data_IF_269280058955
#
_entry.id   IF_269280058955
#
_cell.length_a   1.000
_cell.length_b   1.000
_cell.length_c   1.000
_cell.angle_alpha   90.00
_cell.angle_beta   90.00
_cell.angle_gamma   90.00
#
_symmetry.space_group_name_H-M   'P 1'
#
loop_
_entity.id
_entity.type
_entity.pdbx_description
1 polymer ?
#
# COMPACT_ATOMS: atom_id res chain seq x y z
N UNK A 1 19.83 -19.46 -14.35
CA UNK A 1 18.08 -19.39 -14.26
C UNK A 1 17.35 -20.41 -13.91
N UNK A 2 17.36 -21.67 -14.33
CA UNK A 2 16.62 -22.59 -13.95
C UNK A 2 16.98 -22.84 -12.09
N UNK A 3 17.91 -22.67 -11.59
CA UNK A 3 18.02 -22.83 -10.40
C UNK A 3 17.33 -22.80 -8.84
N UNK A 4 16.56 -20.91 -9.35
CA UNK A 4 16.00 -20.07 -8.20
C UNK A 4 14.35 -20.97 -8.71
N UNK A 5 14.06 -21.10 -10.02
CA UNK A 5 12.81 -21.74 -10.42
C UNK A 5 12.87 -22.88 -9.31
N UNK A 6 13.59 -24.07 -9.43
CA UNK A 6 13.43 -24.86 -8.86
C UNK A 6 13.75 -25.15 -7.29
N UNK A 7 14.42 -23.95 -6.80
CA UNK A 7 13.98 -23.63 -5.22
C UNK A 7 12.77 -22.73 -5.00
N UNK A 8 11.91 -22.05 -5.99
CA UNK A 8 10.72 -21.79 -5.40
C UNK A 8 10.17 -22.53 -5.88
N UNK A 9 10.03 -24.06 -6.35
CA UNK A 9 8.97 -24.63 -6.59
C UNK A 9 7.88 -24.95 -5.77
N UNK A 10 8.55 -25.74 -4.45
CA UNK A 10 8.06 -26.52 -3.49
C UNK A 10 7.54 -26.11 -2.60
N UNK A 11 7.89 -24.61 -2.36
CA UNK A 11 7.07 -23.42 -1.62
C UNK A 11 5.89 -22.95 -1.99
N UNK A 12 6.00 -22.60 -3.55
CA UNK A 12 4.97 -22.15 -4.54
C UNK A 12 3.91 -23.26 -4.61
N UNK A 13 3.68 -24.30 -4.56
CA UNK A 13 3.24 -25.79 -4.76
C UNK A 13 2.32 -25.47 -2.91
N UNK A 14 2.98 -25.14 -2.34
CA UNK A 14 2.49 -25.42 -0.76
C UNK A 14 1.25 -24.26 -0.81
N UNK A 15 1.85 -23.22 -1.02
CA UNK A 15 1.34 -22.07 -1.52
C UNK A 15 0.13 -22.13 -2.09
N UNK A 16 0.31 -22.69 -3.29
CA UNK A 16 -1.22 -22.98 -3.89
C UNK A 16 -2.22 -23.94 -3.22
N UNK A 17 -1.54 -24.86 -2.25
CA UNK A 17 -2.62 -26.03 -1.63
C UNK A 17 -2.83 -25.25 -0.49
N UNK A 18 -2.20 -24.40 0.44
CA UNK A 18 -2.70 -23.43 1.53
C UNK A 18 -3.91 -22.55 0.81
N UNK A 19 -3.46 -21.71 -0.34
CA UNK A 19 -4.66 -21.44 -0.70
C UNK A 19 -5.83 -21.54 -0.83
N UNK A 20 -5.75 -22.57 -1.51
CA UNK A 20 -6.95 -23.53 -2.29
C UNK A 20 -7.86 -24.07 -0.96
N UNK A 21 -7.14 -24.45 -0.01
CA UNK A 21 -8.27 -24.79 1.37
C UNK A 21 -8.70 -23.48 1.95
N UNK A 22 -7.99 -23.11 2.44
CA UNK A 22 -7.61 -21.58 3.39
C UNK A 22 -8.69 -20.86 2.44
N UNK A 23 -8.76 -20.66 1.46
CA UNK A 23 -9.85 -19.36 0.65
C UNK A 23 -11.39 -19.99 1.01
N UNK A 24 -11.36 -21.34 0.69
CA UNK A 24 -12.49 -21.90 1.28
C UNK A 24 -13.31 -21.79 2.37
N UNK A 25 -12.15 -22.34 3.40
CA UNK A 25 -12.75 -21.99 4.98
C UNK A 25 -12.76 -20.76 5.19
N UNK A 26 -12.19 -19.86 4.69
CA UNK A 26 -12.06 -18.59 5.05
C UNK A 26 -13.97 -17.71 4.41
N UNK A 27 -14.21 -18.27 3.51
CA UNK A 27 -15.53 -17.90 2.91
C UNK A 27 -16.88 -18.75 4.53
N UNK A 28 -16.44 -19.38 4.95
CA UNK A 28 -17.15 -20.16 5.46
C UNK A 28 -16.74 -18.69 7.30
N UNK A 29 -15.43 -18.63 7.46
CA UNK A 29 -15.38 -18.27 8.44
C UNK A 29 -15.81 -16.84 8.18
N UNK A 30 -15.87 -16.31 7.28
CA UNK A 30 -16.22 -14.45 7.01
C UNK A 30 -18.03 -14.60 7.55
N UNK A 31 -18.67 -15.71 6.95
CA UNK A 31 -19.87 -15.85 6.67
C UNK A 31 -20.50 -16.36 8.32
N UNK A 32 -19.83 -16.49 9.12
CA UNK A 32 -19.66 -16.72 10.18
C UNK A 32 -19.79 -15.80 11.32
N UNK A 33 -18.91 -14.19 10.95
CA UNK A 33 -18.33 -13.71 11.68
C UNK A 33 -17.37 -13.96 12.48
N UNK A 34 -16.51 -14.49 12.17
CA UNK A 34 -15.54 -15.75 13.18
C UNK A 34 -14.38 -15.19 13.11
N UNK A 35 -13.64 -14.09 12.88
CA UNK A 35 -12.30 -14.13 12.01
C UNK A 35 -11.41 -14.17 12.20
N UNK A 36 -11.64 -14.16 13.52
CA UNK A 36 -10.11 -14.65 14.93
C UNK A 36 -10.35 -16.12 15.39
N UNK A 37 -11.22 -16.93 15.05
CA UNK A 37 -11.45 -18.54 14.68
C UNK A 37 -10.09 -18.85 14.58
N UNK A 38 -9.24 -18.39 13.68
CA UNK A 38 -7.92 -18.90 13.21
C UNK A 38 -7.06 -18.66 14.32
N UNK A 39 -6.53 -17.59 14.44
CA UNK A 39 -5.58 -17.37 15.39
C UNK A 39 -6.08 -17.90 16.95
N UNK A 40 -7.37 -18.03 17.47
CA UNK A 40 -7.47 -18.74 18.50
C UNK A 40 -6.89 -19.89 18.58
N UNK A 41 -7.39 -20.94 17.62
CA UNK A 41 -7.00 -22.11 17.41
C UNK A 41 -5.78 -22.32 17.39
N UNK A 42 -5.36 -21.63 16.25
CA UNK A 42 -3.29 -21.27 16.16
C UNK A 42 -2.80 -21.34 17.32
N UNK A 43 -3.60 -20.59 18.52
CA UNK A 43 -2.90 -20.48 19.58
C UNK A 43 -2.82 -21.73 21.12
N UNK A 44 -4.13 -22.00 20.76
CA UNK A 44 -4.94 -22.98 21.51
C UNK A 44 -3.68 -24.42 20.88
N UNK A 45 -3.35 -24.73 19.45
CA UNK A 45 -2.76 -25.51 19.07
C UNK A 45 -0.80 -25.41 19.57
N UNK A 46 -0.59 -23.69 19.27
CA UNK A 46 0.39 -24.09 20.06
C UNK A 46 1.01 -23.99 21.15
N UNK A 47 0.06 -23.47 22.04
CA UNK A 47 0.30 -24.13 23.91
C UNK A 47 0.36 -25.72 23.73
N UNK A 48 -0.33 -26.06 22.83
CA UNK A 48 -0.33 -28.01 22.38
C UNK A 48 1.44 -28.27 22.34
N UNK A 49 1.55 -27.29 21.49
CA UNK A 49 3.26 -27.74 21.56
C UNK A 49 3.99 -27.60 22.39
N UNK A 50 3.82 -26.14 23.17
CA UNK A 50 4.63 -25.90 24.08
C UNK A 50 4.85 -26.89 25.17
N UNK A 51 3.53 -27.09 25.73
CA UNK A 51 3.24 -28.61 26.20
C UNK A 51 4.15 -29.80 26.25
N UNK A 52 4.30 -29.93 24.77
CA UNK A 52 4.93 -30.82 24.33
C UNK A 52 6.52 -31.02 24.77
N UNK A 53 6.87 -29.52 24.29
CA UNK A 53 8.16 -29.60 24.02
C UNK A 53 8.30 -29.49 25.87
N UNK A 54 7.82 -29.08 26.58
CA UNK A 54 8.47 -28.58 27.96
C UNK A 54 8.33 -30.41 28.77
N UNK A 55 7.68 -31.44 27.81
CA UNK A 55 7.45 -33.23 28.62
C UNK A 55 9.03 -33.67 27.78
N UNK A 56 9.58 -32.43 27.00
CA UNK A 56 10.76 -32.87 26.71
C UNK A 56 11.11 -34.26 24.91
N UNK A 57 9.63 -33.81 24.33
CA UNK A 57 9.08 -33.99 22.63
C UNK A 57 10.14 -32.64 22.22
N UNK A 58 10.99 -33.57 20.57
CA UNK A 58 11.41 -32.31 19.59
C UNK A 58 10.58 -31.89 19.23
N UNK A 59 10.56 -30.43 18.76
CA UNK A 59 9.85 -29.54 17.64
C UNK A 59 9.78 -30.32 16.40
N UNK A 60 8.15 -30.78 15.90
CA UNK A 60 8.17 -31.44 14.68
C UNK A 60 7.90 -33.14 14.88
N UNK A 61 8.02 -33.13 15.89
CA UNK A 61 8.13 -34.15 16.52
C UNK A 61 6.14 -35.18 16.05
N UNK A 62 5.90 -36.27 16.05
CA UNK A 62 4.39 -36.66 15.58
C UNK A 62 3.95 -36.58 17.17
N UNK A 63 4.71 -36.84 18.07
CA UNK A 63 3.95 -36.70 19.56
C UNK A 63 3.97 -34.85 20.03
N UNK A 64 4.63 -33.53 19.78
CA UNK A 64 4.42 -32.59 19.33
C UNK A 64 3.30 -32.52 18.55
N UNK A 65 3.18 -33.02 17.38
CA UNK A 65 1.73 -32.71 16.71
C UNK A 65 0.53 -33.31 17.12
N UNK A 66 0.61 -34.31 17.74
CA UNK A 66 -0.49 -35.27 19.00
C UNK A 66 -0.40 -33.78 19.85
N UNK A 67 0.05 -33.55 20.73
CA UNK A 67 -0.65 -32.79 21.81
C UNK A 67 -1.27 -31.59 20.98
N UNK A 68 -0.84 -30.71 20.01
CA UNK A 68 -1.14 -29.51 19.37
C UNK A 68 -2.52 -30.42 18.55
N UNK A 69 -2.38 -31.30 17.98
CA UNK A 69 -4.34 -31.87 17.68
C UNK A 69 -5.38 -31.77 18.92
N UNK A 70 -4.66 -32.64 20.24
CA UNK A 70 -5.12 -32.94 21.36
C UNK A 70 -6.06 -31.44 22.23
N UNK A 71 -5.01 -30.45 22.09
CA UNK A 71 -5.57 -29.26 22.36
C UNK A 71 -6.03 -28.47 21.36
N UNK A 72 -6.20 -28.60 19.93
CA UNK A 72 -7.08 -28.08 18.79
C UNK A 72 -8.27 -28.43 18.96
N UNK A 73 -8.70 -30.02 19.52
CA UNK A 73 -9.48 -30.27 19.45
C UNK A 73 -10.42 -30.07 20.49
N UNK A 74 -9.81 -30.19 21.74
CA UNK A 74 -10.32 -29.23 23.15
C UNK A 74 -10.92 -27.92 22.98
N UNK A 75 -10.45 -26.76 22.10
CA UNK A 75 -10.43 -25.86 21.82
C UNK A 75 -11.39 -25.93 20.88
N UNK A 76 -11.53 -26.52 19.85
CA UNK A 76 -12.97 -26.47 19.26
C UNK A 76 -13.99 -27.19 19.71
N UNK A 77 -14.40 -27.94 20.59
CA UNK A 77 -15.15 -28.50 21.60
C UNK A 77 -15.86 -27.28 21.87
N UNK A 78 -14.73 -26.61 23.25
CA UNK A 78 -14.91 -25.00 23.48
C UNK A 78 -15.42 -24.09 22.44
N UNK A 79 -14.98 -23.78 21.53
CA UNK A 79 -15.99 -22.71 20.55
C UNK A 79 -16.95 -23.15 20.00
N UNK A 80 -17.40 -24.71 20.27
CA UNK A 80 -18.48 -24.80 19.61
C UNK A 80 -19.66 -24.53 20.69
N UNK A 81 -19.81 -25.19 21.88
CA UNK A 81 -20.31 -24.86 22.72
C UNK A 81 -21.10 -23.55 23.09
N UNK A 82 -19.73 -22.36 22.73
CA UNK A 82 -19.66 -21.05 22.97
C UNK A 82 -21.13 -20.45 22.31
N UNK A 83 -21.16 -20.32 20.54
CA UNK A 83 -22.19 -19.95 19.82
C UNK A 83 -23.77 -20.44 20.65
N UNK A 84 -23.85 -20.92 21.41
CA UNK A 84 -25.14 -21.36 22.10
C UNK A 84 -25.00 -20.42 23.35
N UNK A 85 -23.96 -19.66 23.69
CA UNK A 85 -23.78 -18.56 25.31
C UNK A 85 -24.17 -17.11 24.54
N UNK A 86 -23.79 -16.85 23.28
CA UNK A 86 -23.69 -15.38 22.97
C UNK A 86 -25.00 -15.38 22.77
N UNK A 87 -25.89 -14.63 23.38
CA UNK A 87 -27.14 -13.64 24.19
C UNK A 87 -26.67 -12.27 23.87
N UNK A 88 -25.63 -11.39 24.59
CA UNK A 88 -25.36 -10.74 25.44
C UNK A 88 -23.87 -9.81 24.33
N UNK A 89 -23.09 -11.10 24.56
CA UNK A 89 -21.52 -10.87 24.16
C UNK A 89 -21.32 -11.37 23.02
N UNK A 90 -20.90 -11.16 21.20
CA UNK A 90 -20.90 -11.97 20.17
C UNK A 90 -19.66 -12.65 20.68
N UNK A 91 -20.11 -13.77 19.86
CA UNK A 91 -19.00 -15.05 19.44
C UNK A 91 -17.49 -14.42 19.23
N UNK A 92 -16.99 -13.87 18.39
CA UNK A 92 -15.88 -13.36 18.07
C UNK A 92 -15.30 -12.53 19.66
N UNK A 93 -15.88 -11.65 20.28
CA UNK A 93 -15.53 -11.44 21.64
C UNK A 93 -14.78 -12.41 22.24
N UNK A 94 -15.68 -13.85 22.97
CA UNK A 94 -15.18 -15.09 23.09
C UNK A 94 -14.13 -15.68 22.68
N UNK A 95 -14.23 -15.62 21.17
CA UNK A 95 -12.57 -16.32 20.15
C UNK A 95 -11.93 -15.75 20.62
N UNK A 96 -11.63 -13.93 20.59
CA UNK A 96 -10.94 -13.04 20.73
C UNK A 96 -9.84 -13.24 21.94
N UNK A 97 -11.15 -14.05 23.49
CA UNK A 97 -10.19 -13.87 24.85
C UNK A 97 -9.54 -15.29 24.65
N UNK A 98 -10.38 -15.86 24.02
CA UNK A 98 -9.11 -17.57 23.92
C UNK A 98 -8.27 -17.28 23.36
N UNK A 99 -8.45 -16.56 22.12
CA UNK A 99 -7.02 -16.61 21.65
C UNK A 99 -6.16 -15.39 22.73
N UNK A 100 -6.20 -14.65 23.42
CA UNK A 100 -5.42 -13.77 23.95
C UNK A 100 -4.59 -15.03 25.57
N UNK A 101 -5.82 -15.28 26.07
CA UNK A 101 -5.51 -16.47 27.27
C UNK A 101 -4.51 -17.08 26.38
N UNK A 102 -4.45 -18.25 25.85
CA UNK A 102 -3.74 -19.33 25.00
C UNK A 102 -2.44 -19.10 24.84
N UNK A 103 -2.51 -17.78 23.91
CA UNK A 103 -0.75 -17.09 23.70
C UNK A 103 0.03 -16.99 24.91
N UNK A 104 -0.98 -16.09 25.89
CA UNK A 104 -0.80 -15.45 27.62
C UNK A 104 -0.14 -16.87 27.98
N UNK A 105 -0.58 -18.28 28.04
CA UNK A 105 0.03 -19.50 28.19
C UNK A 105 1.14 -19.91 28.04
N UNK A 106 1.13 -19.82 26.68
CA UNK A 106 1.98 -20.27 25.41
C UNK A 106 3.19 -19.47 25.97
N UNK A 107 3.23 -18.30 25.87
CA UNK A 107 4.33 -17.43 26.14
C UNK A 107 4.94 -17.70 27.80
N UNK A 108 4.01 -17.79 29.07
CA UNK A 108 4.52 -18.39 30.37
C UNK A 108 4.95 -19.35 30.41
N UNK A 109 4.69 -20.40 29.60
CA UNK A 109 5.30 -21.95 29.42
C UNK A 109 6.94 -21.84 28.36
N UNK A 110 6.89 -21.22 28.25
CA UNK A 110 7.96 -21.03 27.48
C UNK A 110 9.07 -20.17 27.75
N UNK A 111 8.39 -18.57 28.50
CA UNK A 111 9.77 -17.92 28.95
C UNK A 111 10.75 -18.46 29.94
N UNK A 112 10.46 -19.34 30.30
CA UNK A 112 11.92 -20.02 31.16
C UNK A 112 12.74 -21.04 30.32
N UNK A 113 12.30 -21.11 28.97
CA UNK A 113 13.58 -21.86 27.93
C UNK A 113 14.60 -21.08 27.56
N UNK A 114 15.72 -21.70 27.20
CA UNK A 114 16.54 -21.28 26.60
C UNK A 114 16.34 -20.50 25.29
N UNK A 115 15.24 -21.61 24.60
CA UNK A 115 15.33 -21.20 23.18
C UNK A 115 13.21 -21.21 23.21
N UNK A 116 12.98 -20.24 24.34
CA UNK A 116 12.05 -19.94 23.91
C UNK A 116 11.28 -19.08 22.81
N UNK A 117 12.43 -17.74 22.83
CA UNK A 117 12.24 -16.97 22.16
C UNK A 117 12.58 -17.11 20.28
N UNK A 118 13.18 -17.99 20.35
CA UNK A 118 12.98 -18.71 18.74
C UNK A 118 11.79 -19.56 18.70
N UNK A 119 11.55 -20.34 19.29
CA UNK A 119 10.13 -21.43 19.05
C UNK A 119 9.05 -20.26 18.76
N UNK A 120 9.04 -19.08 19.45
CA UNK A 120 7.42 -18.08 19.06
C UNK A 120 7.74 -17.69 17.97
N UNK A 121 9.03 -16.79 17.85
CA UNK A 121 9.60 -16.31 16.22
C UNK A 121 9.14 -17.31 15.05
N UNK A 122 9.21 -18.36 15.26
CA UNK A 122 8.93 -19.49 14.01
C UNK A 122 7.92 -19.70 14.19
N UNK A 123 6.67 -19.67 15.16
CA UNK A 123 5.85 -20.12 15.28
C UNK A 123 4.82 -19.00 14.74
N UNK A 124 5.14 -17.56 14.96
CA UNK A 124 4.59 -15.99 14.15
C UNK A 124 4.96 -16.03 12.75
N UNK A 125 6.28 -16.45 12.59
CA UNK A 125 6.60 -16.11 10.93
C UNK A 125 6.52 -17.26 10.10
N UNK A 126 7.09 -18.32 10.47
CA UNK A 126 7.27 -19.75 9.61
C UNK A 126 8.10 -19.51 9.21
N UNK A 127 8.41 -20.94 8.25
CA UNK A 127 9.77 -20.77 7.27
C UNK A 127 9.19 -21.66 6.06
N UNK A 128 8.51 -21.02 5.19
CA UNK A 128 7.50 -21.37 4.30
C UNK A 128 8.39 -21.60 3.02
N UNK A 129 9.79 -21.31 3.28
CA UNK A 129 10.99 -21.41 2.22
C UNK A 129 11.54 -22.41 2.16
N UNK A 130 11.51 -23.13 3.58
CA UNK A 130 12.47 -24.67 3.81
C UNK A 130 11.59 -25.89 4.02
N UNK A 131 10.45 -25.81 3.32
CA UNK A 131 9.47 -26.85 3.20
C UNK A 131 9.95 -27.77 2.04
N UNK A 132 9.87 -29.24 2.53
CA UNK A 132 10.46 -30.35 1.69
C UNK A 132 9.10 -30.89 0.91
N UNK A 133 9.54 -32.30 0.21
CA UNK A 133 8.74 -32.28 -0.98
C UNK A 133 7.78 -33.74 -0.08
N UNK A 134 8.06 -33.97 1.25
CA UNK A 134 7.49 -35.15 2.26
C UNK A 134 6.82 -33.86 2.91
N UNK A 135 6.77 -32.60 2.96
CA UNK A 135 6.22 -31.99 3.61
C UNK A 135 4.57 -31.03 2.89
N UNK A 136 5.00 -31.28 1.44
CA UNK A 136 4.21 -30.59 0.34
C UNK A 136 2.81 -32.05 0.14
N UNK A 137 3.53 -33.36 0.16
CA UNK A 137 2.90 -34.22 -0.02
C UNK A 137 1.90 -34.76 1.11
N UNK A 138 2.49 -34.55 2.73
CA UNK A 138 1.65 -34.86 3.66
C UNK A 138 0.52 -33.51 4.10
N UNK A 139 0.85 -32.27 3.59
CA UNK A 139 -0.06 -31.70 3.26
C UNK A 139 -1.39 -31.70 2.18
N UNK A 140 -0.88 -32.15 1.08
CA UNK A 140 -1.55 -32.87 0.23
C UNK A 140 -2.41 -33.77 0.39
N UNK A 141 -1.92 -34.62 0.90
CA UNK A 141 -2.95 -35.98 1.54
C UNK A 141 -3.47 -35.41 2.37
N UNK A 142 -3.66 -34.64 3.72
CA UNK A 142 -4.25 -34.11 5.03
C UNK A 142 -5.32 -33.60 3.77
N UNK A 143 -4.77 -32.11 3.48
CA UNK A 143 -6.07 -30.96 2.86
C UNK A 143 -7.25 -31.81 1.74
N UNK A 144 -6.38 -32.77 1.12
CA UNK A 144 -7.29 -33.57 0.01
C UNK A 144 -8.40 -34.31 0.96
N UNK A 145 -7.92 -35.15 1.90
CA UNK A 145 -9.04 -35.58 2.62
C UNK A 145 -9.80 -34.73 3.72
N UNK A 146 -9.60 -33.55 3.97
CA UNK A 146 -10.00 -32.81 4.40
C UNK A 146 -11.07 -31.97 3.75
N UNK A 147 -11.17 -31.83 2.80
CA UNK A 147 -11.38 -30.68 1.32
C UNK A 147 -12.84 -32.23 0.88
N UNK A 148 -12.22 -33.27 0.80
CA UNK A 148 -13.49 -34.34 0.38
C UNK A 148 -14.44 -34.63 1.34
N UNK A 149 -13.71 -34.54 3.08
CA UNK A 149 -14.84 -34.61 4.13
C UNK A 149 -15.81 -33.64 4.04
N UNK A 150 -15.48 -32.08 3.87
CA UNK A 150 -15.95 -31.26 3.38
C UNK A 150 -17.03 -31.04 2.14
N UNK A 151 -16.68 -31.25 1.03
CA UNK A 151 -17.51 -31.88 -0.39
C UNK A 151 -18.98 -32.68 0.28
N UNK A 152 -18.53 -33.95 0.98
CA UNK A 152 -19.74 -34.57 1.49
C UNK A 152 -20.58 -34.29 2.40
N UNK A 153 -19.99 -33.24 3.03
CA UNK A 153 -21.26 -32.82 3.97
C UNK A 153 -21.42 -30.98 3.71
N UNK A 154 -20.92 -30.95 2.61
CA UNK A 154 -21.00 -29.44 2.25
C UNK A 154 -22.65 -28.85 2.59
N UNK A 155 -23.73 -29.46 2.43
CA UNK A 155 -24.83 -28.92 2.30
C UNK A 155 -25.29 -28.41 3.69
N UNK A 156 -25.21 -29.40 4.50
CA UNK A 156 -25.23 -28.62 6.27
C UNK A 156 -24.35 -27.57 6.51
N UNK A 157 -22.87 -27.96 6.57
CA UNK A 157 -21.70 -26.84 6.27
C UNK A 157 -21.83 -25.39 5.95
N UNK A 158 -22.69 -25.67 4.80
CA UNK A 158 -23.34 -24.30 3.73
C UNK A 158 -24.49 -23.55 4.58
N UNK A 159 -25.35 -24.79 4.69
CA UNK A 159 -26.67 -24.10 5.44
C UNK A 159 -26.36 -23.25 6.77
N UNK A 160 -25.56 -23.71 7.53
CA UNK A 160 -25.23 -23.31 9.02
C UNK A 160 -24.25 -22.13 9.31
N UNK A 161 -23.74 -21.78 8.19
CA UNK A 161 -22.77 -21.02 8.31
C UNK A 161 -23.53 -19.37 7.45
N UNK A 162 -24.18 -19.68 6.49
CA UNK A 162 -24.63 -18.65 5.49
C UNK A 162 -26.28 -18.91 6.11
N UNK A 163 -27.14 -19.22 6.63
CA UNK A 163 -28.47 -19.17 6.77
C UNK A 163 -28.57 -20.34 8.27
N UNK A 164 -28.23 -19.95 9.25
CA UNK A 164 -28.17 -19.91 10.61
C UNK A 164 -29.71 -20.70 11.17
N UNK A 165 -30.80 -19.79 11.21
CA UNK A 165 -31.89 -20.16 11.60
C UNK A 165 -32.43 -21.16 10.53
N UNK A 166 -32.38 -21.26 9.14
CA UNK A 166 -33.23 -21.90 8.57
C UNK A 166 -31.96 -23.57 9.03
N UNK A 167 -31.34 -23.46 9.43
CA UNK A 167 -30.71 -24.97 9.78
C UNK A 167 -31.13 -25.59 11.15
N UNK A 168 -31.60 -24.20 11.95
CA UNK A 168 -31.92 -24.77 13.29
C UNK A 168 -33.70 -25.47 12.73
N UNK A 169 -34.06 -24.89 11.95
CA UNK A 169 -35.64 -24.65 11.49
C UNK A 169 -35.82 -26.41 11.26
N UNK A 170 -34.22 -26.58 9.60
CA UNK A 170 -34.19 -27.98 9.54
C UNK A 170 -34.04 -29.23 10.18
N UNK A 171 -33.76 -29.23 11.57
CA UNK A 171 -33.86 -29.72 12.61
C UNK A 171 -32.57 -29.92 12.94
N UNK A 172 -31.49 -29.46 12.43
CA UNK A 172 -29.75 -29.60 12.47
C UNK A 172 -29.50 -29.54 14.04
N UNK A 173 -28.20 -30.35 14.65
CA UNK A 173 -27.87 -29.82 15.38
C UNK A 173 -26.57 -28.97 15.78
N UNK A 174 -27.24 -27.68 15.89
CA UNK A 174 -25.98 -26.68 15.44
C UNK A 174 -24.63 -27.02 15.93
N UNK A 175 -24.56 -27.38 17.07
CA UNK A 175 -23.39 -27.80 17.61
C UNK A 175 -22.45 -28.48 17.12
N UNK A 176 -23.34 -29.86 16.84
CA UNK A 176 -22.62 -30.99 16.19
C UNK A 176 -21.68 -30.75 15.06
N UNK A 177 -21.92 -30.01 14.33
CA UNK A 177 -21.38 -29.58 12.86
C UNK A 177 -20.92 -27.96 13.00
N UNK A 178 -20.73 -27.24 14.04
CA UNK A 178 -19.99 -26.14 14.30
C UNK A 178 -18.92 -27.19 15.08
N UNK A 179 -18.58 -28.02 15.83
CA UNK A 179 -17.85 -29.02 16.14
C UNK A 179 -17.14 -29.64 14.90
N UNK A 180 -17.87 -30.16 14.13
CA UNK A 180 -17.33 -30.65 12.84
C UNK A 180 -16.30 -29.83 12.04
N UNK A 181 -17.25 -28.17 11.86
CA UNK A 181 -16.36 -27.77 11.37
C UNK A 181 -14.71 -27.04 11.86
N UNK A 182 -15.29 -26.52 13.41
CA UNK A 182 -13.92 -25.86 13.85
C UNK A 182 -12.82 -27.26 14.22
N UNK A 183 -13.17 -28.37 14.09
CA UNK A 183 -12.52 -29.77 13.98
C UNK A 183 -11.45 -29.70 13.25
N UNK A 184 -12.12 -29.84 11.97
CA UNK A 184 -11.41 -30.17 10.51
C UNK A 184 -11.00 -28.57 10.16
N UNK A 185 -11.56 -27.39 10.64
CA UNK A 185 -10.96 -26.63 10.77
C UNK A 185 -9.55 -26.34 11.22
N UNK A 186 -9.15 -26.47 12.78
CA UNK A 186 -8.18 -26.58 13.73
C UNK A 186 -7.47 -27.57 13.17
N UNK A 187 -7.35 -28.67 12.71
CA UNK A 187 -6.47 -29.47 11.97
C UNK A 187 -5.74 -28.84 10.60
N UNK A 188 -6.71 -28.23 9.67
CA UNK A 188 -5.84 -27.31 8.87
C UNK A 188 -5.08 -26.33 8.95
N UNK A 189 -5.46 -25.02 10.38
CA UNK A 189 -4.87 -24.39 10.49
C UNK A 189 -3.85 -25.26 11.47
N UNK A 190 -3.82 -25.73 12.44
CA UNK A 190 -2.60 -26.56 13.33
C UNK A 190 -1.54 -26.72 11.84
N UNK A 191 -1.94 -27.67 11.15
CA UNK A 191 -0.53 -28.28 10.21
C UNK A 191 -0.51 -26.92 9.03
N UNK A 192 -1.00 -25.96 8.77
CA UNK A 192 -0.68 -24.98 8.54
C UNK A 192 0.23 -24.21 8.87
N UNK A 193 0.27 -24.06 10.60
CA UNK A 193 0.69 -22.85 11.47
C UNK A 193 2.07 -23.55 11.40
N UNK A 194 2.05 -24.72 11.73
CA UNK A 194 3.41 -25.72 11.91
C UNK A 194 4.93 -25.29 10.64
N UNK A 195 4.22 -24.70 9.39
CA UNK A 195 4.99 -24.83 8.23
C UNK A 195 4.88 -23.37 7.53
N UNK A 196 3.92 -22.65 7.72
CA UNK A 196 3.82 -21.16 7.19
C UNK A 196 3.94 -19.91 8.33
N UNK A 197 3.56 -20.34 9.22
CA UNK A 197 3.19 -19.65 10.47
C UNK A 197 2.19 -19.44 10.59
N UNK A 198 1.33 -18.45 11.62
CA UNK A 198 0.17 -17.98 11.91
C UNK A 198 0.17 -16.91 11.22
N UNK A 199 1.14 -15.89 10.61
CA UNK A 199 0.57 -14.46 10.22
C UNK A 199 0.34 -15.01 8.51
N UNK A 200 1.24 -15.55 7.73
CA UNK A 200 0.94 -16.28 6.97
C UNK A 200 -0.41 -16.94 6.06
N UNK A 201 -0.11 -17.88 7.52
CA UNK A 201 -2.14 -18.54 7.55
C UNK A 201 -3.22 -17.91 7.26
N UNK A 202 -3.25 -16.54 8.35
CA UNK A 202 -4.50 -15.71 8.52
C UNK A 202 -4.51 -15.24 7.63
N UNK A 203 -3.70 -14.65 6.57
CA UNK A 203 -3.75 -14.32 5.22
C UNK A 203 -4.21 -14.68 3.75
N UNK A 204 -3.32 -16.35 4.22
CA UNK A 204 -4.17 -17.16 3.03
C UNK A 204 -5.45 -17.52 3.33
N UNK A 205 -6.01 -17.40 4.69
CA UNK A 205 -7.51 -17.76 5.22
C UNK A 205 -8.59 -15.92 4.71
N UNK A 206 -8.09 -15.44 5.10
CA UNK A 206 -9.07 -14.34 5.40
C UNK A 206 -8.84 -13.08 3.81
N UNK A 207 -7.45 -13.15 3.47
CA UNK A 207 -7.76 -12.02 2.65
C UNK A 207 -7.99 -12.54 1.40
N UNK A 208 -7.92 -13.59 0.47
CA UNK A 208 -8.35 -14.31 -0.46
C UNK A 208 -9.88 -14.46 -0.54
N UNK A 209 -10.55 -14.36 0.77
CA UNK A 209 -11.86 -14.95 0.80
C UNK A 209 -12.99 -13.52 0.87
N UNK A 210 -11.86 -12.13 1.65
CA UNK A 210 -12.32 -11.22 1.67
C UNK A 210 -12.30 -10.18 0.31
N UNK A 211 -11.20 -10.80 -0.34
CA UNK A 211 -11.54 -10.17 -1.94
C UNK A 211 -13.04 -11.12 -2.57
N UNK A 212 -12.46 -12.16 -2.62
CA UNK A 212 -14.09 -12.66 -3.39
C UNK A 212 -15.31 -12.43 -2.83
N UNK A 213 -15.42 -12.09 -1.82
CA UNK A 213 -16.75 -11.56 -0.96
C UNK A 213 -17.01 -10.12 -1.47
N UNK A 214 -16.07 -9.19 -1.85
CA UNK A 214 -15.75 -7.82 -2.00
C UNK A 214 -16.91 -7.56 -3.95
N UNK A 215 -16.56 -9.10 -4.28
CA UNK A 215 -16.80 -8.98 -5.64
C UNK A 215 -17.46 -10.03 -6.32
N UNK A 216 -18.27 -10.73 -5.32
CA UNK A 216 -19.46 -11.86 -5.79
C UNK A 216 -19.97 -12.03 -4.47
N UNK A 217 -21.37 -12.24 -4.57
CA UNK A 217 -22.04 -12.83 -3.69
C UNK A 217 -21.90 -14.35 -3.44
N UNK A 218 -22.05 -15.00 -4.96
CA UNK A 218 -22.31 -16.80 -4.88
C UNK A 218 -20.47 -16.88 -4.40
N UNK A 219 -20.57 -18.33 -4.23
CA UNK A 219 -19.85 -19.16 -3.55
C UNK A 219 -18.39 -19.55 -4.71
N UNK A 220 -18.99 -19.90 -5.89
CA UNK A 220 -18.07 -20.27 -6.75
C UNK A 220 -16.95 -19.44 -7.13
N UNK A 221 -17.82 -18.48 -7.77
CA UNK A 221 -17.41 -16.69 -8.07
C UNK A 221 -16.10 -16.31 -6.53
N UNK A 222 -16.63 -16.07 -5.62
CA UNK A 222 -15.81 -15.82 -4.62
C UNK A 222 -14.61 -17.01 -4.14
N UNK A 223 -14.83 -18.11 -4.51
CA UNK A 223 -14.00 -18.98 -4.02
C UNK A 223 -13.00 -18.99 -5.34
N UNK A 224 -13.14 -18.65 -7.27
CA UNK A 224 -12.30 -18.70 -8.14
C UNK A 224 -11.70 -17.20 -7.62
N UNK A 225 -12.14 -16.29 -7.41
CA UNK A 225 -11.60 -14.86 -7.15
C UNK A 225 -10.10 -15.07 -6.02
N UNK A 226 -11.42 -15.71 -4.91
CA UNK A 226 -9.96 -15.94 -4.07
C UNK A 226 -8.66 -16.76 -4.19
N UNK A 227 -8.96 -17.70 -4.97
CA UNK A 227 -7.69 -18.59 -5.55
C UNK A 227 -7.26 -18.17 -6.49
N UNK A 228 -7.92 -17.09 -7.67
CA UNK A 228 -6.71 -16.12 -8.36
C UNK A 228 -5.87 -15.52 -7.68
N UNK A 229 -6.02 -14.58 -6.79
CA UNK A 229 -5.85 -13.80 -6.08
C UNK A 229 -4.43 -14.10 -5.17
N UNK A 230 -5.27 -15.23 -4.48
CA UNK A 230 -3.92 -16.05 -3.65
C UNK A 230 -2.69 -16.22 -4.17
N UNK A 231 -3.07 -17.02 -5.23
CA UNK A 231 -1.87 -17.45 -6.49
C UNK A 231 -1.05 -16.31 -6.50
N UNK A 232 -2.18 -15.53 -7.46
CA UNK A 232 -1.25 -13.89 -7.61
C UNK A 232 0.00 -13.66 -6.50
N UNK A 233 -0.66 -13.13 -5.29
CA UNK A 233 -0.40 -12.63 -4.09
C UNK A 233 1.05 -13.53 -3.82
N UNK A 234 1.24 -15.10 -3.49
CA UNK A 234 1.90 -16.01 -3.47
C UNK A 234 3.30 -15.79 -4.54
N UNK A 235 2.77 -16.06 -5.89
CA UNK A 235 3.80 -16.00 -7.08
C UNK A 235 4.60 -14.48 -7.00
N UNK A 236 3.63 -13.34 -6.73
CA UNK A 236 4.32 -12.29 -6.37
C UNK A 236 5.28 -11.85 -5.00
N UNK A 237 4.83 -12.18 -4.35
CA UNK A 237 5.55 -12.19 -2.97
C UNK A 237 6.59 -13.09 -2.75
N UNK A 238 7.00 -14.39 -2.85
CA UNK A 238 7.71 -15.28 -3.41
C UNK A 238 8.76 -14.88 -4.33
N UNK A 239 8.25 -14.30 -5.36
CA UNK A 239 9.32 -13.51 -5.97
C UNK A 239 9.97 -11.97 -5.86
N UNK A 240 8.95 -11.21 -4.66
CA UNK A 240 10.24 -10.28 -4.44
C UNK A 240 10.80 -10.65 -2.57
N UNK A 241 10.78 -12.11 -2.33
CA UNK A 241 11.32 -12.10 -1.53
C UNK A 241 12.89 -12.83 -1.85
N UNK A 242 12.77 -13.40 -3.10
CA UNK A 242 13.84 -13.96 -3.54
C UNK A 242 14.94 -13.07 -4.04
N UNK A 243 14.26 -12.01 -4.43
CA UNK A 243 15.00 -10.99 -5.27
C UNK A 243 15.62 -10.27 -4.21
N UNK A 244 14.37 -9.45 -3.39
CA UNK A 244 15.20 -8.54 -2.60
C UNK A 244 15.81 -9.29 -0.82
N UNK A 245 16.05 -10.44 -0.95
CA UNK A 245 16.23 -11.58 0.54
C UNK A 245 15.73 -10.88 1.19
N UNK A 246 14.32 -10.98 1.62
CA UNK A 246 13.36 -10.68 2.59
C UNK A 246 12.74 -11.90 3.46
N UNK A 247 12.41 -11.76 4.46
CA UNK A 247 11.87 -12.86 5.07
C UNK A 247 10.52 -13.58 4.38
N UNK A 248 10.98 -14.35 3.78
CA UNK A 248 9.62 -14.78 2.88
C UNK A 248 8.13 -15.05 3.14
N UNK A 249 8.11 -15.18 4.69
CA UNK A 249 6.40 -15.00 5.10
C UNK A 249 6.12 -13.90 5.51
N UNK A 250 6.69 -13.10 6.05
CA UNK A 250 6.63 -11.46 5.95
C UNK A 250 6.22 -10.58 4.85
N UNK A 251 7.13 -10.90 3.34
CA UNK A 251 7.10 -10.65 2.19
C UNK A 251 5.28 -11.00 1.93
N UNK A 252 5.29 -11.67 1.46
CA UNK A 252 3.68 -12.50 1.45
C UNK A 252 2.78 -12.00 2.02
N UNK A 253 2.97 -11.94 3.13
CA UNK A 253 1.72 -11.12 4.11
C UNK A 253 1.41 -9.62 3.46
N UNK A 254 2.91 -8.75 3.18
CA UNK A 254 2.64 -7.48 2.64
C UNK A 254 2.10 -7.84 1.48
N UNK A 255 2.39 -8.22 0.77
CA UNK A 255 1.98 -8.18 -0.77
C UNK A 255 0.15 -8.38 -0.70
N UNK A 256 0.11 -9.54 0.13
CA UNK A 256 -1.84 -9.63 0.27
C UNK A 256 -2.04 -8.45 1.10
N UNK A 257 -1.83 -7.86 1.73
CA UNK A 257 -2.23 -6.69 2.05
C UNK A 257 -2.47 -5.44 1.15
N UNK A 258 -1.02 -5.32 0.36
CA UNK A 258 -1.10 -4.58 -0.60
C UNK A 258 -2.26 -4.81 -1.74
N UNK A 259 -2.43 -5.81 -1.96
CA UNK A 259 -3.32 -6.32 -3.19
C UNK A 259 -4.42 -6.39 -2.66
N UNK A 260 -5.21 -6.21 -1.48
CA UNK A 260 -6.36 -6.35 -0.70
C UNK A 260 -6.56 -4.51 -0.84
N UNK A 261 -5.53 -3.60 -0.44
CA UNK A 261 -5.55 -2.50 -0.32
C UNK A 261 -6.08 -2.05 -2.20
N UNK A 262 -5.29 -2.31 -2.89
CA UNK A 262 -5.72 -2.08 -4.49
C UNK A 262 -7.03 -2.41 -4.58
N UNK A 263 -6.94 -3.78 -4.22
CA UNK A 263 -8.73 -4.17 -4.96
C UNK A 263 -9.79 -2.95 -4.50
N UNK A 264 -9.54 -2.99 -2.55
CA UNK A 264 -10.75 -2.45 -2.18
C UNK A 264 -10.96 -0.94 -3.28
N UNK A 265 -9.70 -0.29 -3.08
CA UNK A 265 -9.51 1.19 -3.93
C UNK A 265 -10.19 1.18 -5.40
N UNK A 266 -10.00 -0.08 -5.86
CA UNK A 266 -10.38 -0.56 -7.46
C UNK A 266 -11.84 -0.49 -7.38
N UNK A 267 -12.58 -1.38 -6.34
CA UNK A 267 -14.24 -1.54 -6.78
C UNK A 267 -14.52 -0.81 -7.04
N UNK A 268 -14.83 0.76 -6.34
CA UNK A 268 -15.47 1.90 -6.95
C UNK A 268 -15.34 2.10 -8.50
N UNK A 269 -14.13 2.01 -9.15
CA UNK A 269 -14.34 1.91 -10.25
C UNK A 269 -14.75 0.82 -11.42
N UNK A 270 -14.90 -0.30 -10.84
CA UNK A 270 -15.30 -1.59 -11.43
C UNK A 270 -16.84 -1.66 -11.36
N UNK A 271 -17.58 -1.26 -10.05
CA UNK A 271 -19.16 -1.37 -10.03
C UNK A 271 -19.90 -0.90 -9.93
N UNK A 272 -19.57 0.42 -10.82
CA UNK A 272 -20.47 1.81 -9.90
C UNK A 272 -20.16 2.73 -10.96
N UNK A 273 -21.24 3.50 -11.91
CA UNK A 273 -21.43 4.67 -12.22
C UNK A 273 -20.95 6.02 -10.85
N UNK A 274 -20.46 5.58 -9.79
CA UNK A 274 -19.04 6.46 -9.10
C UNK A 274 -18.03 7.15 -10.21
N UNK A 275 -17.95 6.38 -11.09
CA UNK A 275 -16.69 6.75 -12.28
C UNK A 275 -17.45 8.62 -13.00
N UNK A 276 -19.04 8.82 -13.23
CA UNK A 276 -19.22 10.00 -13.43
C UNK A 276 -19.55 11.06 -11.97
N UNK A 277 -19.57 10.70 -10.75
CA UNK A 277 -19.88 11.42 -9.70
C UNK A 277 -18.02 11.80 -9.37
N UNK A 278 -17.10 10.87 -9.60
CA UNK A 278 -15.60 11.13 -9.20
C UNK A 278 -15.25 12.27 -10.23
N UNK A 279 -15.63 11.97 -10.93
CA UNK A 279 -15.26 12.86 -12.40
C UNK A 279 -15.50 14.18 -12.39
N UNK A 280 -17.24 13.94 -11.91
CA UNK A 280 -17.99 15.15 -11.83
C UNK A 280 -17.38 16.33 -10.64
N UNK A 281 -17.10 15.45 -9.53
CA UNK A 281 -16.43 16.44 -8.17
C UNK A 281 -14.76 16.62 -8.68
N UNK A 282 -14.34 15.86 -9.10
CA UNK A 282 -13.09 16.07 -9.49
C UNK A 282 -12.07 16.94 -10.18
N UNK A 283 -13.96 17.41 -11.56
CA UNK A 283 -13.61 18.71 -12.12
C UNK A 283 -14.13 20.16 -11.40
N UNK A 284 -15.20 20.03 -10.75
CA UNK A 284 -15.96 20.94 -9.60
C UNK A 284 -13.93 21.29 -8.90
N UNK A 285 -14.00 20.61 -8.46
CA UNK A 285 -12.57 20.89 -7.15
C UNK A 285 -11.64 21.20 -8.04
N UNK A 286 -11.38 21.01 -9.47
CA UNK A 286 -10.40 21.18 -10.00
C UNK A 286 -10.70 22.88 -10.61
N UNK A 287 -12.07 23.16 -10.90
CA UNK A 287 -11.91 24.77 -10.89
C UNK A 287 -12.39 25.63 -10.20
N UNK A 288 -12.41 25.20 -8.52
CA UNK A 288 -12.31 26.04 -7.68
C UNK A 288 -10.88 25.67 -7.50
N UNK A 289 -10.40 25.26 -7.65
CA UNK A 289 -9.02 25.55 -7.56
C UNK A 289 -8.27 26.50 -8.29
N UNK A 290 -8.76 26.15 -9.26
CA UNK A 290 -8.24 27.24 -10.72
C UNK A 290 -8.21 28.76 -10.19
N UNK A 291 -9.39 28.56 -9.78
CA UNK A 291 -10.31 30.13 -9.68
C UNK A 291 -9.84 30.85 -8.11
N UNK A 292 -9.49 29.82 -6.96
CA UNK A 292 -8.40 30.16 -6.14
C UNK A 292 -7.05 30.72 -6.43
N UNK A 293 -6.52 29.92 -6.92
CA UNK A 293 -5.29 30.44 -7.66
C UNK A 293 -5.37 31.58 -8.71
N UNK A 294 -5.98 31.37 -9.12
CA UNK A 294 -6.38 32.65 -9.78
C UNK A 294 -6.70 34.68 -9.68
N UNK A 295 -7.67 34.19 -8.52
CA UNK A 295 -8.11 34.97 -7.24
C UNK A 295 -6.74 35.84 -6.36
N UNK A 296 -5.78 34.92 -5.90
CA UNK A 296 -4.77 35.17 -5.14
C UNK A 296 -4.04 35.82 -6.18
N UNK A 297 -3.62 34.96 -6.90
CA UNK A 297 -2.48 36.07 -8.08
C UNK A 297 -2.97 37.40 -8.72
N UNK A 298 -4.57 37.53 -8.58
CA UNK A 298 -4.79 38.48 -9.14
C UNK A 298 -4.66 39.34 -8.44
N UNK A 299 -5.38 39.03 -7.06
CA UNK A 299 -4.97 39.90 -5.80
C UNK A 299 -3.33 40.49 -5.39
N UNK A 300 -2.92 39.37 -5.22
CA UNK A 300 -1.21 39.67 -5.07
C UNK A 300 -0.83 40.98 -6.27
N UNK A 301 -1.18 40.81 -7.47
CA UNK A 301 -0.42 41.80 -9.05
C UNK A 301 -1.08 42.82 -8.35
N UNK A 302 -2.16 42.76 -7.89
CA UNK A 302 -3.01 44.26 -8.10
C UNK A 302 -2.23 45.02 -6.68
N UNK A 303 -2.30 44.60 -6.18
CA UNK A 303 -1.93 45.07 -4.47
C UNK A 303 -0.39 45.60 -4.54
N UNK A 304 0.30 44.42 -4.86
CA UNK A 304 2.24 44.55 -4.98
C UNK A 304 2.56 43.91 -6.31
N UNK A 305 2.44 44.95 -6.84
CA UNK A 305 2.96 44.65 -8.62
C UNK A 305 4.78 44.11 -8.35
N UNK A 306 5.19 44.91 -7.90
CA UNK A 306 6.92 44.82 -7.87
C UNK A 306 7.22 43.38 -7.43
N UNK A 307 6.05 42.74 -6.08
CA UNK A 307 6.84 41.39 -5.40
C UNK A 307 6.85 40.50 -6.48
N UNK A 308 7.76 39.80 -6.17
CA UNK A 308 7.86 38.32 -6.47
C UNK A 308 6.76 37.72 -6.81
N UNK A 309 6.05 36.95 -8.23
CA UNK A 309 4.94 36.81 -8.78
C UNK A 309 4.84 35.47 -9.39
N UNK A 310 4.97 34.55 -8.47
CA UNK A 310 5.58 32.91 -9.49
C UNK A 310 4.36 32.55 -10.26
N UNK A 311 3.38 33.06 -10.63
CA UNK A 311 2.87 32.39 -11.77
C UNK A 311 2.66 32.92 -12.32
N UNK A 312 3.02 34.25 -12.26
CA UNK A 312 3.39 35.29 -13.70
C UNK A 312 4.79 35.55 -13.97
N UNK A 313 5.54 34.96 -13.20
CA UNK A 313 7.01 34.63 -13.71
C UNK A 313 7.45 33.43 -14.39
N UNK A 314 6.50 32.18 -13.98
CA UNK A 314 6.33 31.66 -14.42
C UNK A 314 6.20 31.33 -16.13
N UNK A 315 4.87 32.02 -15.96
CA UNK A 315 4.59 32.38 -17.70
C UNK A 315 5.09 33.29 -18.43
N UNK A 316 5.84 34.39 -18.20
CA UNK A 316 6.81 34.81 -18.82
C UNK A 316 8.13 34.38 -19.10
N UNK A 317 8.65 33.71 -18.31
CA UNK A 317 9.65 32.57 -18.88
C UNK A 317 9.58 31.43 -19.60
N UNK A 318 8.13 30.94 -19.96
CA UNK A 318 7.85 29.98 -20.56
C UNK A 318 7.26 30.90 -21.95
N UNK A 319 6.79 32.84 -21.71
CA UNK A 319 6.16 33.35 -23.00
C UNK A 319 6.44 34.65 -23.04
N UNK A 320 8.17 34.95 -23.00
CA UNK A 320 8.98 36.14 -23.04
C UNK A 320 8.06 37.61 -23.42
N UNK A 321 7.32 37.19 -24.27
CA UNK A 321 6.53 38.37 -25.39
C UNK A 321 5.06 38.44 -24.18
N UNK A 322 4.74 38.12 -23.31
CA UNK A 322 3.98 38.43 -22.41
C UNK A 322 4.67 39.81 -21.39
N UNK A 323 5.71 39.78 -20.93
CA UNK A 323 6.67 41.06 -20.67
C UNK A 323 6.85 42.03 -21.55
N UNK A 324 7.34 41.97 -22.37
CA UNK A 324 7.76 42.81 -23.54
C UNK A 324 6.15 43.30 -24.38
N UNK A 325 4.87 42.55 -24.11
CA UNK A 325 3.82 44.19 -24.65
C UNK A 325 3.29 44.71 -23.77
N UNK A 326 4.07 44.60 -22.44
CA UNK A 326 3.66 45.79 -21.45
C UNK A 326 4.64 46.53 -21.21
N UNK A 327 5.82 46.64 -22.00
CA UNK A 327 6.93 47.45 -22.46
C UNK A 327 6.20 48.72 -23.60
N UNK A 328 7.29 49.74 -23.54
CA UNK A 328 7.67 50.50 -24.82
C UNK A 328 8.46 50.11 -25.46
N UNK A 329 8.35 50.39 -26.71
CA UNK A 329 9.46 50.49 -28.07
C UNK A 329 10.53 50.90 -27.46
N UNK A 330 11.31 51.75 -26.30
CA UNK A 330 12.40 52.40 -25.88
C UNK A 330 13.29 51.38 -24.84
N UNK A 331 11.71 50.76 -24.18
CA UNK A 331 12.23 49.53 -22.79
C UNK A 331 12.32 48.43 -23.16
N UNK A 332 11.89 48.09 -24.52
CA UNK A 332 11.94 46.79 -25.19
C UNK A 332 13.25 46.92 -26.06
N UNK A 333 14.17 48.19 -26.37
CA UNK A 333 15.37 48.14 -27.06
C UNK A 333 16.83 48.30 -25.94
N UNK A 334 16.00 49.06 -24.97
CA UNK A 334 17.09 48.42 -23.57
C UNK A 334 17.00 46.55 -22.80
N UNK A 335 16.15 46.62 -23.13
CA UNK A 335 15.69 44.91 -22.66
C UNK A 335 16.40 44.12 -23.75
N UNK A 336 16.31 44.36 -25.22
CA UNK A 336 17.56 43.63 -25.86
C UNK A 336 18.61 43.77 -26.00
N UNK A 337 19.19 45.19 -25.87
CA UNK A 337 20.67 45.51 -25.43
C UNK A 337 21.27 44.86 -24.07
N UNK A 338 20.45 45.11 -22.94
CA UNK A 338 20.66 44.43 -21.79
C UNK A 338 21.38 42.72 -21.96
N UNK A 339 19.93 42.53 -22.72
CA UNK A 339 20.65 40.64 -23.16
C UNK A 339 21.60 40.20 -23.69
N UNK A 340 21.83 41.18 -24.93
CA UNK A 340 22.95 40.75 -25.95
C UNK A 340 24.30 41.56 -24.96
N UNK A 341 24.33 41.99 -24.23
CA UNK A 341 25.25 42.82 -22.92
C UNK A 341 25.47 41.05 -22.64
N UNK A 342 24.47 40.44 -21.59
CA UNK A 342 25.03 39.37 -20.57
C UNK A 342 25.22 37.81 -21.77
N UNK A 343 24.96 38.22 -22.87
CA UNK A 343 25.69 36.98 -23.87
C UNK A 343 26.98 36.86 -24.07
N UNK A 344 27.36 38.07 -24.51
CA UNK A 344 28.45 38.62 -24.84
C UNK A 344 29.49 38.43 -23.42
N UNK A 345 29.52 38.74 -22.62
CA UNK A 345 29.78 38.62 -21.19
C UNK A 345 29.81 37.34 -20.42
N UNK A 346 29.24 36.17 -21.04
CA UNK A 346 29.21 34.92 -20.81
C UNK A 346 30.41 34.78 -21.37
N UNK A 347 30.27 34.73 -22.78
CA UNK A 347 30.99 34.28 -23.40
C UNK A 347 32.49 34.63 -23.30
N UNK A 348 32.91 35.68 -23.32
CA UNK A 348 33.86 36.58 -22.71
C UNK A 348 34.52 35.90 -21.20
N UNK A 349 33.99 35.26 -20.71
CA UNK A 349 34.19 34.67 -18.87
C UNK A 349 34.48 33.13 -19.61
N UNK A 350 33.49 32.43 -20.62
CA UNK A 350 34.02 31.14 -20.54
C UNK A 350 35.22 31.42 -21.40
N UNK A 351 35.40 31.79 -22.18
CA UNK A 351 36.77 31.86 -22.67
C UNK A 351 37.89 32.49 -21.50
N UNK A 352 37.89 33.24 -20.79
CA UNK A 352 38.73 33.46 -19.74
C UNK A 352 38.93 32.31 -18.44
N UNK A 353 37.77 31.61 -18.76
CA UNK A 353 37.84 30.68 -17.95
C UNK A 353 38.57 29.39 -18.35
N UNK A 354 38.17 28.86 -19.60
CA UNK A 354 39.24 28.20 -20.65
C UNK A 354 40.90 27.86 -20.43
N UNK A 355 40.61 29.66 -20.88
CA UNK A 355 42.55 29.98 -20.80
C UNK A 355 42.67 29.29 -19.31
N UNK A 356 42.56 29.69 -18.31
CA UNK A 356 42.97 29.17 -17.07
C UNK A 356 42.81 27.86 -16.58
N UNK A 357 42.18 27.52 -16.95
CA UNK A 357 42.11 25.90 -17.11
C UNK A 357 43.36 25.12 -17.42
N UNK A 358 43.04 25.68 -19.15
CA UNK A 358 44.08 25.17 -19.65
C UNK A 358 45.76 25.41 -19.51
N UNK A 359 46.09 26.66 -19.13
CA UNK A 359 47.12 26.82 -18.47
C UNK A 359 47.57 25.82 -17.02
N UNK A 360 46.34 25.28 -16.60
CA UNK A 360 46.67 24.60 -15.18
C UNK A 360 46.78 23.19 -15.50
N UNK A 361 46.28 22.57 -16.65
CA UNK A 361 46.90 21.45 -17.58
C UNK A 361 47.97 21.52 -18.55
N UNK A 362 48.30 22.47 -18.68
CA UNK A 362 49.54 22.15 -19.86
C UNK A 362 51.06 22.62 -19.21
N UNK A 363 50.99 23.01 -17.47
CA UNK A 363 51.97 23.54 -17.05
C UNK A 363 53.08 24.60 -17.06
N UNK A 364 52.70 25.68 -18.27
CA UNK A 364 53.03 27.18 -18.76
C UNK A 364 52.50 27.85 -17.70
N UNK A 365 52.88 28.71 -16.71
CA UNK A 365 52.24 29.49 -15.59
C UNK A 365 51.43 30.92 -16.49
N UNK A 366 50.37 31.43 -16.04
CA UNK A 366 50.08 32.84 -16.71
C UNK A 366 50.76 33.54 -16.08
N UNK A 367 51.03 34.98 -17.06
CA UNK A 367 52.48 36.04 -16.72
C UNK A 367 51.29 36.95 -15.64
N UNK A 368 51.87 37.60 -14.95
CA UNK A 368 51.58 38.31 -13.83
C UNK A 368 50.38 39.59 -14.38
N UNK A 369 50.43 39.82 -15.81
CA UNK A 369 49.53 40.29 -16.93
C UNK A 369 48.67 40.16 -16.91
N UNK A 370 48.66 38.44 -17.47
CA UNK A 370 46.95 37.25 -17.69
C UNK A 370 46.53 37.81 -16.52
N UNK A 371 47.34 37.31 -15.25
CA UNK A 371 46.65 36.70 -13.94
C UNK A 371 45.81 38.34 -13.50
N UNK A 372 46.61 39.62 -13.72
CA UNK A 372 45.91 40.83 -13.19
C UNK A 372 44.92 40.90 -14.14
N UNK A 373 45.18 40.91 -15.78
CA UNK A 373 44.08 40.71 -16.72
C UNK A 373 41.98 40.35 -15.94
N UNK A 374 42.74 38.71 -15.69
CA UNK A 374 41.62 37.90 -15.36
C UNK A 374 40.74 38.44 -14.25
N UNK A 375 41.79 38.94 -13.09
CA UNK A 375 40.87 39.45 -11.79
C UNK A 375 40.80 40.94 -12.11
N UNK A 376 41.03 41.63 -12.83
CA UNK A 376 40.02 43.03 -13.15
C UNK A 376 39.19 42.26 -14.05
N UNK A 377 38.82 42.30 -15.04
CA UNK A 377 37.29 41.72 -15.69
C UNK A 377 36.70 41.26 -14.76
N UNK A 378 36.95 39.71 -13.74
CA UNK A 378 36.01 39.23 -12.91
C UNK A 378 35.40 39.84 -12.19
N UNK A 379 35.95 41.31 -11.53
CA UNK A 379 35.30 41.74 -10.60
C UNK A 379 34.56 43.40 -11.18
N UNK A 380 34.87 43.64 -12.50
CA UNK A 380 34.31 44.17 -13.25
C UNK A 380 33.00 43.91 -13.91
N UNK A 381 33.39 42.41 -14.08
CA UNK A 381 32.07 41.61 -14.41
C UNK A 381 30.63 41.55 -13.73
N UNK A 382 31.05 41.24 -12.23
CA UNK A 382 30.28 41.86 -11.37
C UNK A 382 29.85 42.56 -11.17
N UNK A 383 29.92 44.00 -11.54
CA UNK A 383 29.07 45.14 -11.18
C UNK A 383 28.83 45.32 -12.31
N UNK A 384 29.33 44.93 -13.94
CA UNK A 384 28.44 44.73 -14.93
C UNK A 384 27.19 43.78 -15.08
N UNK A 385 27.65 42.89 -14.65
CA UNK A 385 26.43 41.75 -14.26
C UNK A 385 25.18 42.73 -13.48
N UNK A 386 25.78 42.95 -12.11
CA UNK A 386 24.71 43.45 -11.47
C UNK A 386 23.95 44.82 -12.19
N UNK A 387 24.47 45.80 -12.83
CA UNK A 387 24.13 46.93 -13.46
C UNK A 387 22.98 45.97 -14.44
N UNK A 388 23.36 45.09 -14.81
CA UNK A 388 22.30 44.42 -16.16
C UNK A 388 20.97 43.60 -15.29
N UNK A 389 21.24 43.21 -14.48
CA UNK A 389 20.27 42.87 -13.39
C UNK A 389 18.95 43.79 -13.33
N UNK A 390 19.88 44.98 -12.68
CA UNK A 390 19.00 45.87 -11.90
C UNK A 390 18.31 46.34 -13.40
N UNK A 391 18.40 46.95 -14.51
CA UNK A 391 18.19 47.19 -15.49
C UNK A 391 16.85 46.21 -15.99
N UNK A 392 17.24 45.21 -16.26
CA UNK A 392 16.49 44.11 -16.03
C UNK A 392 15.02 43.93 -15.03
N UNK A 393 15.46 44.06 -13.46
CA UNK A 393 14.78 43.98 -12.66
C UNK A 393 13.51 45.33 -13.00
N UNK A 394 14.21 46.27 -12.93
CA UNK A 394 13.51 47.81 -13.18
C UNK A 394 12.61 48.16 -14.82
N UNK A 395 12.90 47.61 -15.35
CA UNK A 395 11.95 47.07 -16.59
C UNK A 395 10.86 46.08 -16.72
N UNK A 396 11.56 45.00 -15.46
CA UNK A 396 10.10 44.07 -14.90
C UNK A 396 9.21 44.74 -14.24
N UNK A 397 9.56 45.80 -13.35
CA UNK A 397 8.79 46.30 -12.29
C UNK A 397 7.89 47.86 -13.39
N UNK A 398 8.19 48.06 -14.14
CA UNK A 398 7.53 49.33 -15.28
C UNK A 398 6.70 48.25 -15.58
N UNK A 399 6.82 46.95 -16.20
CA UNK A 399 6.04 45.94 -16.90
C UNK A 399 4.69 45.62 -15.58
N UNK A 400 5.62 45.32 -14.84
CA UNK A 400 4.11 44.67 -13.77
C UNK A 400 3.22 45.95 -13.20
N UNK A 401 4.04 47.10 -13.09
CA UNK A 401 2.95 48.17 -13.09
C UNK A 401 2.02 48.45 -13.69
N UNK A 402 2.18 47.83 -15.15
CA UNK A 402 1.18 47.98 -16.17
C UNK A 402 0.37 47.08 -16.65
N UNK A 403 0.72 45.44 -15.98
CA UNK A 403 0.26 44.39 -15.99
C UNK A 403 -1.08 44.51 -14.48
N UNK A 404 -0.70 45.12 -13.53
CA UNK A 404 -1.50 45.39 -12.57
C UNK A 404 -3.01 45.92 -12.79
N UNK A 405 -3.03 46.91 -13.65
CA UNK A 405 -4.43 46.83 -14.32
C UNK A 405 -4.56 46.19 -15.44
N UNK A 406 -4.20 45.98 -16.37
CA UNK A 406 -4.57 44.70 -17.83
C UNK A 406 -4.76 43.67 -17.37
N UNK A 407 -4.25 42.93 -16.74
CA UNK A 407 -4.09 40.91 -15.97
C UNK A 407 -4.69 41.31 -14.33
N UNK A 408 -3.90 41.99 -14.01
CA UNK A 408 -4.23 41.81 -12.35
C UNK A 408 -6.22 42.10 -12.43
N UNK A 409 -6.22 43.12 -12.61
CA UNK A 409 -7.74 43.34 -12.58
C UNK A 409 -8.64 42.80 -12.80
N UNK A 410 -8.79 42.39 -13.81
CA UNK A 410 -9.21 41.83 -15.14
C UNK A 410 -9.52 39.71 -14.71
N UNK A 411 -8.25 39.71 -14.00
CA UNK A 411 -8.31 38.12 -13.63
C UNK A 411 -9.28 38.13 -12.20
N UNK A 412 -9.27 39.14 -10.70
CA UNK A 412 -9.91 38.91 -10.36
C UNK A 412 -11.13 39.24 -10.24
N UNK A 413 -11.58 40.24 -11.26
CA UNK A 413 -13.21 39.93 -11.72
C UNK A 413 -13.39 39.03 -12.03
N UNK A 414 -12.79 38.52 -13.25
CA UNK A 414 -13.28 36.97 -13.98
C UNK A 414 -13.02 36.30 -12.78
N UNK A 415 -12.46 35.69 -11.86
CA UNK A 415 -12.62 34.48 -10.81
C UNK A 415 -13.51 34.82 -9.83
N UNK A 416 -13.89 36.11 -9.63
CA UNK A 416 -15.04 36.65 -8.59
C UNK A 416 -16.71 35.98 -9.17
N UNK A 417 -16.15 36.23 -10.27
CA UNK A 417 -17.65 36.11 -11.29
C UNK A 417 -17.62 34.57 -11.48
N UNK A 418 -16.72 33.93 -12.03
CA UNK A 418 -16.34 32.31 -11.63
C UNK A 418 -17.18 31.40 -10.46
N UNK A 419 -16.56 32.24 -9.27
CA UNK A 419 -17.37 31.71 -8.22
C UNK A 419 -18.83 32.26 -7.58
N UNK A 420 -19.52 33.04 -8.15
CA UNK A 420 -20.77 33.68 -8.19
C UNK A 420 -21.41 32.20 -8.70
N UNK A 421 -21.07 31.95 -10.91
CA UNK A 421 -21.72 31.18 -11.42
C UNK A 421 -21.77 29.93 -11.12
N UNK A 422 -20.56 29.23 -9.92
CA UNK A 422 -20.62 27.97 -9.70
C UNK A 422 -21.64 28.00 -8.24
N UNK A 423 -22.32 29.47 -7.69
CA UNK A 423 -23.14 29.17 -6.59
C UNK A 423 -24.29 29.08 -7.27
N UNK A 424 -24.69 29.74 -8.76
CA UNK A 424 -25.93 29.86 -9.36
C UNK A 424 -26.52 29.16 -10.26
N UNK A 425 -25.62 27.45 -10.18
CA UNK A 425 -25.67 26.59 -10.78
C UNK A 425 -26.89 25.86 -9.85
N UNK A 426 -28.16 25.51 -10.67
CA UNK A 426 -29.26 25.22 -9.90
C UNK A 426 -28.73 23.24 -9.50
N UNK A 427 -28.78 22.93 -8.11
CA UNK A 427 -28.10 21.79 -7.92
C UNK A 427 -29.31 21.00 -8.38
N UNK A 428 -29.12 20.30 -9.10
CA UNK A 428 -30.33 19.38 -9.41
C UNK A 428 -30.71 18.24 -8.38
N UNK A 429 -31.75 18.45 -8.03
CA UNK A 429 -32.71 17.86 -6.74
C UNK A 429 -32.65 16.50 -7.41
N UNK A 430 -31.92 15.55 -7.24
CA UNK A 430 -32.19 14.03 -7.27
C UNK A 430 -33.47 14.01 -6.09
N UNK A 431 -34.90 13.49 -6.95
CA UNK A 431 -35.70 12.79 -5.84
C UNK A 431 -35.80 11.32 -6.40
#
# INVERSE_FOLDING_TARGET
MADWLQLLTIPFLVALVLTGIHTYLGIHVLSRNIIFVDLALAQISALGATVAFLLGYYPQSIAAYGYSLAFTIGGAIVLSFSRSWTGRVSQETFIGVVYVVSAAAAFLLVDQSPQGAEHIKQMLIGSILTVTETDLLKVVLLYSAVGLFHWFVRKPLLLISFQPDLAKQAGLRLWLWDFLFYVSFGVVVTSSVAIAGVLLVFCFLIIPAAIGALYSDRILPKLLIGWAIGTLSSSVGLSLSFVGNLPTGATIVCVFGGILALTALLRPFIFSSARLQILKQAGSWGITSLLTIALASGIWLTLNPNADQPLLDWLETCYPALRQAFLSSDEQNDLQQAGLGSDRWQSEIARLDQIERQSRWQGEGLSDRELRRISSYTMSFHEMRNGEKFVQRELRNAARRRQRWVLGVPLVLLSLAGFLGMQRSPRATVM
#
